data_IF_757147554239
#
_entry.id   IF_757147554239
#
_cell.length_a   1.000
_cell.length_b   1.000
_cell.length_c   1.000
_cell.angle_alpha   90.00
_cell.angle_beta   90.00
_cell.angle_gamma   90.00
#
_symmetry.space_group_name_H-M   'P 1'
#
loop_
_entity.id
_entity.type
_entity.pdbx_description
1 polymer ?
2 non-polymer ?
3 non-polymer ?
4 non-polymer ?
5 non-polymer ?
6 water ?
#
# COMPACT_ATOMS: atom_id res chain seq x y z
N UNK A 7 5.00 -20.41 -4.64
CA UNK A 7 4.28 -19.64 -3.57
C UNK A 7 4.25 -18.16 -3.92
N UNK A 8 3.07 -17.67 -4.31
CA UNK A 8 2.86 -16.25 -4.59
C UNK A 8 3.08 -15.45 -3.32
N UNK A 9 3.28 -14.14 -3.47
CA UNK A 9 3.53 -13.29 -2.33
C UNK A 9 2.26 -12.94 -1.59
N UNK A 10 1.15 -12.85 -2.33
CA UNK A 10 -0.14 -12.48 -1.80
C UNK A 10 -0.75 -11.30 -2.51
N UNK A 11 -1.97 -10.97 -2.08
CA UNK A 11 -2.76 -9.89 -2.65
C UNK A 11 -3.20 -8.97 -1.50
N UNK A 12 -3.40 -7.69 -1.84
CA UNK A 12 -3.82 -6.68 -0.87
C UNK A 12 -4.98 -5.89 -1.47
N UNK A 13 -5.97 -5.59 -0.63
CA UNK A 13 -7.15 -4.82 -1.01
C UNK A 13 -7.13 -3.55 -0.17
N UNK A 14 -7.18 -2.41 -0.86
CA UNK A 14 -7.26 -1.13 -0.20
C UNK A 14 -8.12 -0.17 -1.00
N UNK A 15 -8.64 0.86 -0.31
CA UNK A 15 -9.36 1.93 -1.00
C UNK A 15 -8.52 3.19 -1.07
N UNK A 16 -8.82 3.97 -2.12
CA UNK A 16 -8.28 5.29 -2.34
C UNK A 16 -9.45 6.26 -2.47
N UNK A 17 -9.24 7.45 -1.90
CA UNK A 17 -10.22 8.56 -2.00
C UNK A 17 -9.43 9.86 -2.07
N UNK A 18 -9.78 10.73 -3.02
CA UNK A 18 -9.13 12.05 -3.13
C UNK A 18 -10.19 13.16 -3.13
N UNK A 19 -9.94 14.16 -2.29
CA UNK A 19 -10.82 15.32 -2.18
C UNK A 19 -9.99 16.51 -2.66
N UNK A 20 -10.13 16.93 -3.94
CA UNK A 20 -9.29 18.01 -4.48
C UNK A 20 -9.38 19.35 -3.72
N UNK A 21 -10.56 19.80 -3.32
CA UNK A 21 -10.65 21.09 -2.64
C UNK A 21 -9.81 21.11 -1.36
N UNK A 22 -9.93 20.04 -0.56
CA UNK A 22 -9.25 19.90 0.72
C UNK A 22 -7.79 19.45 0.58
N UNK A 23 -7.46 18.88 -0.58
CA UNK A 23 -6.19 18.22 -0.78
C UNK A 23 -5.99 17.05 0.19
N UNK A 24 -7.03 16.23 0.32
CA UNK A 24 -7.03 15.12 1.26
C UNK A 24 -7.05 13.81 0.49
N UNK A 25 -5.99 13.01 0.72
CA UNK A 25 -5.81 11.71 0.12
C UNK A 25 -5.93 10.68 1.22
N UNK A 26 -6.97 9.83 1.12
CA UNK A 26 -7.22 8.81 2.13
C UNK A 26 -7.01 7.42 1.55
N UNK A 27 -6.29 6.60 2.32
CA UNK A 27 -5.99 5.22 1.99
C UNK A 27 -6.54 4.35 3.12
N UNK A 28 -7.44 3.41 2.79
CA UNK A 28 -7.95 2.46 3.80
C UNK A 28 -7.42 1.09 3.45
N UNK A 29 -6.59 0.56 4.35
CA UNK A 29 -6.07 -0.81 4.23
C UNK A 29 -7.17 -1.76 4.72
N UNK A 30 -7.70 -2.57 3.81
CA UNK A 30 -8.88 -3.40 4.10
C UNK A 30 -8.44 -4.79 4.57
N UNK A 31 -7.80 -5.55 3.70
CA UNK A 31 -7.35 -6.90 4.01
C UNK A 31 -6.30 -7.37 3.01
N UNK A 32 -5.52 -8.38 3.42
CA UNK A 32 -4.59 -9.05 2.53
C UNK A 32 -4.97 -10.53 2.53
N UNK A 33 -4.66 -11.24 1.44
CA UNK A 33 -4.95 -12.67 1.37
C UNK A 33 -3.80 -13.42 0.71
N UNK A 34 -3.75 -14.72 1.01
CA UNK A 34 -2.80 -15.64 0.41
C UNK A 34 -1.35 -15.19 0.56
N UNK A 35 -1.01 -14.60 1.72
CA UNK A 35 0.34 -14.13 1.97
C UNK A 35 1.32 -15.28 2.03
N UNK A 36 2.53 -15.04 1.54
CA UNK A 36 3.63 -15.97 1.70
C UNK A 36 3.89 -16.21 3.19
N UNK A 37 4.20 -17.46 3.55
CA UNK A 37 4.57 -17.83 4.93
C UNK A 37 5.98 -17.37 5.22
N UNK A 38 6.13 -16.60 6.32
CA UNK A 38 7.40 -15.99 6.69
C UNK A 38 8.03 -16.53 7.99
N UNK A 39 7.24 -17.23 8.81
CA UNK A 39 7.66 -17.80 10.09
C UNK A 39 7.95 -19.29 9.89
N UNK A 40 9.15 -19.72 10.32
CA UNK A 40 9.51 -21.14 10.26
C UNK A 40 8.51 -21.94 11.12
N UNK A 41 7.91 -22.98 10.52
CA UNK A 41 6.90 -23.80 11.15
C UNK A 41 5.66 -23.03 11.60
N UNK A 42 5.41 -21.88 10.99
CA UNK A 42 4.26 -21.05 11.31
C UNK A 42 3.64 -20.45 10.06
N UNK A 43 3.03 -19.29 10.24
CA UNK A 43 2.38 -18.56 9.17
C UNK A 43 3.18 -17.26 9.00
N UNK A 44 2.54 -16.11 9.23
CA UNK A 44 3.17 -14.80 9.24
C UNK A 44 2.51 -13.95 10.33
N UNK A 45 3.14 -12.83 10.69
CA UNK A 45 2.55 -11.83 11.60
C UNK A 45 2.51 -10.49 10.88
N UNK A 46 1.61 -10.35 9.89
CA UNK A 46 1.66 -9.22 8.96
C UNK A 46 1.18 -7.87 9.51
N UNK A 47 1.87 -6.81 9.10
CA UNK A 47 1.39 -5.46 9.20
C UNK A 47 1.69 -4.75 7.92
N UNK A 48 1.07 -3.58 7.72
CA UNK A 48 1.17 -2.84 6.46
C UNK A 48 1.74 -1.46 6.72
N UNK A 49 2.69 -1.06 5.86
CA UNK A 49 3.19 0.31 5.84
C UNK A 49 2.62 1.03 4.63
N UNK A 50 2.34 2.32 4.81
CA UNK A 50 1.88 3.17 3.75
C UNK A 50 2.81 4.38 3.71
N UNK A 51 3.48 4.58 2.56
CA UNK A 51 4.44 5.68 2.35
C UNK A 51 3.93 6.58 1.25
N UNK A 52 4.03 7.90 1.47
CA UNK A 52 3.83 8.88 0.44
C UNK A 52 5.24 9.24 -0.07
N UNK A 53 5.44 9.12 -1.39
CA UNK A 53 6.72 9.38 -2.04
C UNK A 53 6.61 10.38 -3.18
N UNK A 54 7.74 11.01 -3.48
CA UNK A 54 7.92 11.77 -4.69
C UNK A 54 9.39 11.81 -5.03
N UNK A 55 9.70 11.57 -6.30
CA UNK A 55 11.03 11.69 -6.83
C UNK A 55 12.06 10.95 -5.96
N UNK A 56 11.71 9.73 -5.54
CA UNK A 56 12.62 8.85 -4.83
C UNK A 56 12.74 9.11 -3.34
N UNK A 57 11.96 10.09 -2.84
CA UNK A 57 12.02 10.50 -1.44
C UNK A 57 10.77 10.03 -0.69
N UNK A 58 10.98 9.46 0.50
CA UNK A 58 9.90 9.12 1.47
C UNK A 58 9.48 10.43 2.13
N UNK A 59 8.22 10.84 1.90
CA UNK A 59 7.73 12.09 2.47
C UNK A 59 7.02 11.87 3.79
N UNK A 60 6.21 10.82 3.85
CA UNK A 60 5.41 10.51 5.03
C UNK A 60 5.28 9.01 5.13
N UNK A 61 5.16 8.52 6.37
CA UNK A 61 5.09 7.09 6.67
C UNK A 61 4.00 6.83 7.68
N UNK A 62 3.17 5.83 7.41
CA UNK A 62 2.14 5.40 8.33
C UNK A 62 2.13 3.87 8.36
N UNK A 63 1.52 3.29 9.39
CA UNK A 63 1.49 1.84 9.51
C UNK A 63 0.28 1.35 10.28
N UNK A 64 -0.13 0.12 9.96
CA UNK A 64 -1.22 -0.56 10.62
C UNK A 64 -0.75 -1.27 11.87
N UNK A 65 -1.74 -1.77 12.64
CA UNK A 65 -1.49 -2.72 13.68
C UNK A 65 -0.97 -4.03 13.07
N UNK A 66 -0.42 -4.88 13.94
CA UNK A 66 0.08 -6.20 13.58
C UNK A 66 -1.01 -7.24 13.87
N UNK A 67 -1.21 -8.16 12.93
CA UNK A 67 -2.05 -9.32 13.14
C UNK A 67 -1.18 -10.55 13.29
N UNK A 68 -1.44 -11.34 14.32
CA UNK A 68 -0.62 -12.50 14.62
C UNK A 68 -1.12 -13.76 13.93
N UNK A 69 -0.17 -14.56 13.43
CA UNK A 69 -0.42 -15.93 12.99
C UNK A 69 -1.53 -16.02 11.94
N UNK A 70 -1.36 -15.29 10.84
CA UNK A 70 -2.34 -15.31 9.75
C UNK A 70 -1.69 -14.99 8.42
N UNK A 71 -2.22 -15.64 7.37
CA UNK A 71 -1.86 -15.33 5.99
C UNK A 71 -2.97 -14.50 5.31
N UNK A 72 -4.02 -14.15 6.07
CA UNK A 72 -5.22 -13.54 5.53
C UNK A 72 -5.74 -12.49 6.49
N UNK A 73 -4.89 -11.49 6.83
CA UNK A 73 -5.23 -10.48 7.82
C UNK A 73 -6.29 -9.50 7.31
N UNK A 74 -7.19 -9.10 8.20
CA UNK A 74 -8.11 -7.95 8.03
C UNK A 74 -7.61 -6.82 8.93
N UNK A 75 -7.64 -5.60 8.39
CA UNK A 75 -7.18 -4.39 9.11
C UNK A 75 -8.35 -3.41 9.24
N UNK A 76 -8.91 -2.98 8.13
CA UNK A 76 -9.87 -1.88 8.12
C UNK A 76 -9.35 -0.64 8.89
N UNK A 77 -8.16 -0.18 8.49
CA UNK A 77 -7.51 0.96 9.09
C UNK A 77 -7.29 2.06 8.05
N UNK A 78 -7.72 3.27 8.40
CA UNK A 78 -7.72 4.43 7.53
C UNK A 78 -6.58 5.39 7.82
N UNK A 79 -6.02 5.97 6.76
CA UNK A 79 -4.89 6.88 6.83
C UNK A 79 -5.13 8.01 5.87
N UNK A 80 -4.79 9.23 6.27
CA UNK A 80 -4.96 10.36 5.37
C UNK A 80 -3.69 11.16 5.25
N UNK A 81 -3.48 11.70 4.04
CA UNK A 81 -2.35 12.53 3.70
C UNK A 81 -2.84 13.83 3.11
N UNK A 82 -2.02 14.87 3.28
CA UNK A 82 -2.28 16.17 2.69
C UNK A 82 -1.47 16.32 1.40
N UNK A 83 -2.18 16.30 0.27
CA UNK A 83 -1.58 16.45 -1.04
C UNK A 83 -2.45 17.42 -1.83
N UNK A 84 -1.98 18.68 -2.03
CA UNK A 84 -2.77 19.67 -2.76
C UNK A 84 -3.02 19.26 -4.23
N UNK A 85 -4.09 19.79 -4.82
CA UNK A 85 -4.55 19.32 -6.13
C UNK A 85 -3.53 19.56 -7.23
N UNK A 86 -2.66 20.56 -7.03
CA UNK A 86 -1.60 20.83 -8.01
C UNK A 86 -0.48 19.80 -7.98
N UNK A 87 -0.44 19.00 -6.91
CA UNK A 87 0.62 18.03 -6.68
C UNK A 87 0.18 16.57 -6.77
N UNK A 88 -1.14 16.31 -6.72
CA UNK A 88 -1.62 14.93 -6.58
C UNK A 88 -1.18 14.02 -7.74
N UNK A 89 -1.01 14.59 -8.93
CA UNK A 89 -0.62 13.77 -10.07
C UNK A 89 0.87 13.41 -10.06
N UNK A 90 1.63 13.99 -9.12
CA UNK A 90 3.09 13.84 -9.05
C UNK A 90 3.61 12.94 -7.93
N UNK A 91 2.69 12.35 -7.16
CA UNK A 91 3.06 11.52 -6.00
C UNK A 91 2.85 10.04 -6.23
N UNK A 92 3.48 9.25 -5.34
CA UNK A 92 3.22 7.82 -5.24
C UNK A 92 2.78 7.48 -3.85
N UNK A 93 1.87 6.51 -3.76
CA UNK A 93 1.46 5.89 -2.49
C UNK A 93 1.95 4.44 -2.58
N UNK A 94 2.83 4.08 -1.64
CA UNK A 94 3.46 2.76 -1.60
C UNK A 94 2.85 1.98 -0.43
N UNK A 95 2.37 0.77 -0.72
CA UNK A 95 1.72 -0.09 0.26
C UNK A 95 2.57 -1.37 0.36
N UNK A 96 3.11 -1.62 1.55
CA UNK A 96 4.04 -2.73 1.80
C UNK A 96 3.42 -3.61 2.88
N UNK A 97 3.39 -4.92 2.64
CA UNK A 97 3.06 -5.89 3.68
C UNK A 97 4.37 -6.48 4.19
N UNK A 98 4.56 -6.44 5.51
CA UNK A 98 5.75 -6.97 6.17
C UNK A 98 5.36 -7.98 7.22
N UNK A 99 6.29 -8.89 7.50
CA UNK A 99 6.18 -9.81 8.60
C UNK A 99 6.87 -9.22 9.83
N UNK A 100 6.13 -9.08 10.92
CA UNK A 100 6.69 -8.58 12.20
C UNK A 100 7.42 -9.71 12.93
N UNK A 101 8.65 -9.44 13.35
CA UNK A 101 9.37 -10.28 14.27
C UNK A 101 9.77 -9.40 15.46
N UNK A 102 9.63 -9.93 16.68
CA UNK A 102 9.98 -9.16 17.87
C UNK A 102 11.47 -8.80 17.87
N UNK A 103 12.31 -9.70 17.32
CA UNK A 103 13.73 -9.48 17.18
C UNK A 103 14.12 -9.67 15.73
N UNK A 104 14.85 -8.69 15.21
CA UNK A 104 15.29 -8.67 13.83
C UNK A 104 14.43 -7.78 12.95
N UNK A 105 15.01 -7.38 11.81
CA UNK A 105 14.33 -6.59 10.81
C UNK A 105 13.05 -7.29 10.39
N UNK A 106 12.00 -6.50 10.20
CA UNK A 106 10.75 -7.02 9.69
C UNK A 106 10.86 -7.10 8.19
N UNK A 107 10.86 -8.33 7.65
CA UNK A 107 11.05 -8.53 6.21
C UNK A 107 9.78 -8.25 5.46
N UNK A 108 9.90 -7.55 4.34
CA UNK A 108 8.79 -7.31 3.46
C UNK A 108 8.39 -8.65 2.82
N UNK A 109 7.09 -8.88 2.78
CA UNK A 109 6.49 -9.93 1.99
C UNK A 109 6.45 -9.44 0.54
N UNK A 110 5.86 -8.27 0.34
CA UNK A 110 5.79 -7.67 -0.99
C UNK A 110 5.15 -6.32 -0.89
N UNK A 111 5.07 -5.63 -2.03
CA UNK A 111 4.55 -4.29 -2.05
C UNK A 111 4.03 -3.93 -3.41
N UNK A 112 3.33 -2.78 -3.46
CA UNK A 112 2.83 -2.21 -4.68
C UNK A 112 2.82 -0.69 -4.49
N UNK A 113 2.80 0.03 -5.60
CA UNK A 113 2.56 1.46 -5.54
C UNK A 113 1.60 1.90 -6.59
N UNK A 114 0.90 2.97 -6.24
CA UNK A 114 -0.03 3.65 -7.13
C UNK A 114 0.42 5.09 -7.26
N UNK A 115 0.06 5.70 -8.39
CA UNK A 115 0.33 7.09 -8.63
C UNK A 115 1.14 7.31 -9.86
N UNK A 116 1.95 8.36 -9.81
CA UNK A 116 2.87 8.74 -10.91
C UNK A 116 3.80 7.56 -11.22
N UNK A 117 3.85 7.15 -12.49
CA UNK A 117 4.72 6.08 -12.96
C UNK A 117 4.20 4.68 -12.64
N UNK A 118 2.98 4.59 -12.08
CA UNK A 118 2.37 3.29 -11.88
C UNK A 118 1.83 2.76 -13.21
N UNK A 119 1.58 1.45 -13.25
CA UNK A 119 1.16 0.77 -14.47
C UNK A 119 0.06 -0.24 -14.15
N UNK A 120 -0.59 -0.77 -15.20
CA UNK A 120 -1.53 -1.87 -15.10
C UNK A 120 -2.64 -1.55 -14.11
N UNK A 121 -2.95 -2.53 -13.26
CA UNK A 121 -4.01 -2.38 -12.28
C UNK A 121 -3.73 -1.29 -11.26
N UNK A 122 -2.45 -0.96 -11.05
CA UNK A 122 -2.07 0.09 -10.11
C UNK A 122 -2.44 1.47 -10.68
N UNK A 123 -2.08 1.69 -11.94
CA UNK A 123 -2.49 2.89 -12.66
C UNK A 123 -4.01 3.02 -12.78
N UNK A 124 -4.71 1.91 -13.05
CA UNK A 124 -6.20 1.93 -13.16
C UNK A 124 -6.77 2.44 -11.83
N UNK A 125 -6.33 1.86 -10.72
CA UNK A 125 -6.84 2.28 -9.42
C UNK A 125 -6.65 3.76 -9.18
N UNK A 126 -5.45 4.26 -9.45
CA UNK A 126 -5.14 5.67 -9.26
C UNK A 126 -5.99 6.55 -10.18
N UNK A 127 -6.13 6.14 -11.45
CA UNK A 127 -6.89 6.90 -12.42
C UNK A 127 -8.36 6.98 -12.01
N UNK A 128 -8.92 5.87 -11.50
CA UNK A 128 -10.29 5.82 -11.01
C UNK A 128 -10.49 6.79 -9.85
N UNK A 129 -9.51 6.83 -8.93
CA UNK A 129 -9.55 7.75 -7.80
C UNK A 129 -9.55 9.21 -8.23
N UNK A 130 -8.69 9.54 -9.22
CA UNK A 130 -8.64 10.89 -9.77
C UNK A 130 -9.92 11.30 -10.50
N UNK A 131 -10.51 10.35 -11.23
CA UNK A 131 -11.70 10.59 -12.03
C UNK A 131 -12.99 10.72 -11.24
N UNK A 132 -12.94 10.32 -9.97
CA UNK A 132 -14.12 10.25 -9.13
C UNK A 132 -13.87 10.96 -7.80
N UNK A 133 -13.69 12.30 -7.81
CA UNK A 133 -13.42 13.05 -6.59
C UNK A 133 -14.44 12.74 -5.50
N UNK A 134 -13.96 12.60 -4.26
CA UNK A 134 -14.73 12.35 -3.02
C UNK A 134 -15.26 10.91 -2.95
N UNK A 135 -15.10 10.09 -3.98
CA UNK A 135 -15.64 8.71 -3.97
C UNK A 135 -14.53 7.76 -3.57
N UNK A 136 -14.69 6.95 -2.51
CA UNK A 136 -13.73 5.88 -2.22
C UNK A 136 -13.84 4.76 -3.26
N UNK A 137 -12.69 4.30 -3.75
CA UNK A 137 -12.61 3.23 -4.73
C UNK A 137 -11.73 2.15 -4.13
N UNK A 138 -12.31 0.96 -3.92
CA UNK A 138 -11.59 -0.22 -3.41
C UNK A 138 -11.13 -1.08 -4.58
N UNK A 139 -9.90 -1.60 -4.50
CA UNK A 139 -9.41 -2.50 -5.50
C UNK A 139 -8.35 -3.42 -4.92
N UNK A 140 -8.32 -4.64 -5.46
CA UNK A 140 -7.29 -5.61 -5.21
C UNK A 140 -6.04 -5.32 -6.05
N UNK A 141 -4.90 -5.72 -5.48
CA UNK A 141 -3.59 -5.61 -6.13
C UNK A 141 -2.79 -6.85 -5.75
N UNK A 142 -1.99 -7.33 -6.71
CA UNK A 142 -1.02 -8.40 -6.48
C UNK A 142 0.24 -7.80 -5.88
N UNK A 143 0.72 -8.36 -4.75
CA UNK A 143 1.96 -7.93 -4.16
C UNK A 143 3.14 -8.34 -5.05
N UNK A 144 4.15 -7.48 -5.11
CA UNK A 144 5.34 -7.67 -5.93
C UNK A 144 6.57 -7.62 -5.06
N UNK A 145 7.61 -8.35 -5.48
CA UNK A 145 8.85 -8.37 -4.75
C UNK A 145 9.45 -6.98 -4.53
N UNK A 146 9.92 -6.73 -3.30
CA UNK A 146 10.42 -5.45 -2.88
C UNK A 146 11.53 -4.92 -3.80
N UNK A 147 12.42 -5.81 -4.22
CA UNK A 147 13.56 -5.46 -5.04
C UNK A 147 13.10 -4.69 -6.28
N UNK A 148 12.04 -5.21 -6.92
CA UNK A 148 11.54 -4.63 -8.16
C UNK A 148 10.78 -3.33 -7.94
N UNK A 149 9.92 -3.29 -6.93
CA UNK A 149 9.14 -2.09 -6.70
C UNK A 149 10.08 -0.95 -6.28
N UNK A 150 11.04 -1.24 -5.42
CA UNK A 150 11.96 -0.22 -4.95
C UNK A 150 12.77 0.34 -6.11
N UNK A 151 13.14 -0.53 -7.07
CA UNK A 151 13.88 -0.09 -8.26
C UNK A 151 13.07 0.89 -9.11
N UNK A 152 11.75 0.70 -9.16
CA UNK A 152 10.84 1.63 -9.82
C UNK A 152 10.75 2.97 -9.09
N UNK A 153 10.76 2.92 -7.76
CA UNK A 153 10.57 4.09 -6.91
C UNK A 153 11.80 4.96 -6.65
N UNK A 154 13.01 4.39 -6.78
CA UNK A 154 14.28 5.04 -6.35
C UNK A 154 14.63 6.32 -7.11
X LIG B 1 6.94 -13.09 12.20
X LIG C 1 9.72 -14.28 10.29
X LIG D 1 10.57 3.34 6.94
X LIG D 1 9.29 2.92 7.45
X LIG D 1 10.38 4.31 5.90
X LIG D 1 11.28 2.20 6.41
X LIG D 1 11.33 3.93 8.00
X LIG E 1 18.15 -7.78 11.62
X LIG F 1 9.77 -2.13 10.18
X LIG G 1 -0.04 -3.77 16.81
X LIG H 1 -10.77 -5.39 -7.31
X LIG I 1 3.09 -1.69 13.81
X LIG I 1 2.39 -0.84 15.97
X LIG I 1 2.07 -1.42 14.74
X LIG I 1 5.38 -2.14 13.45
X LIG I 1 4.46 -1.92 14.47
X LIG I 1 6.73 -2.03 13.81
X LIG I 1 7.49 -1.30 12.70
X LIG I 1 7.89 -0.02 13.12
X LIG I 1 8.25 0.87 12.09
X LIG I 1 8.73 2.19 12.70
X LIG I 1 7.68 2.79 13.44
X LIG I 1 8.02 3.91 14.23
X LIG I 1 7.77 3.60 15.71
X LIG I 1 6.47 3.11 15.91
X LIG I 1 6.02 3.05 17.24
X LIG I 1 5.73 1.61 17.69
X LIG I 1 4.40 1.25 17.41
X LIG I 1 2.82 -2.57 13.24
X LIG I 1 3.16 -0.85 13.14
X LIG I 1 2.93 -1.55 16.59
X LIG I 1 1.46 -0.56 16.48
X LIG I 1 2.99 0.04 15.82
X LIG I 1 4.75 -1.06 15.05
X LIG I 1 4.40 -2.79 15.11
X LIG I 1 7.15 -3.03 13.92
X LIG I 1 6.83 -1.49 14.74
X LIG I 1 8.37 -1.87 12.43
X LIG I 1 6.85 -1.20 11.83
X LIG I 1 9.06 0.44 11.50
X LIG I 1 7.39 1.05 11.45
X LIG I 1 9.56 2.00 13.36
X LIG I 1 9.03 2.86 11.90
X LIG I 1 9.07 4.15 14.08
X LIG I 1 7.41 4.75 13.93
X LIG I 1 7.92 4.50 16.28
X LIG I 1 8.49 2.84 16.04
X LIG I 1 6.78 3.48 17.90
X LIG I 1 5.11 3.65 17.33
X LIG I 1 5.90 1.53 18.75
X LIG I 1 6.40 0.95 17.17
X LIG I 1 3.88 1.34 18.18
#
# INVERSE_FOLDING_TARGET
>A
GDITHMEKLGDICFSLRYVPTAGKLTVVILEAKNLKKMDVGGLSDPFVKIHLMQNGKRLKKKKTTIKKNTLNPYYNESFSFEVPFEQIQKVQVVVTVLDYDKIGKNDAIGKVFVGYNSTGAELRHWSDMLANPRRPIAQWHTLQVEEEVDAMLAVKK
>B hetero
1 CA CA
>C hetero
1 CA CA
>D hetero
1 SO4 S O1 O2 O3 O4
>E hetero
1 CL CL
>F hetero
1 CL CL
>G hetero
1 CL CL
>H hetero
1 CL CL
>I hetero
1 1PG C2 C1 O1 O2 C3 C4 C5 O3 C6 C7 O4 C8 C9 O5 C10 C11 O6 H21 H22 H11 H12 H13 H31 H32 H41 H42 H51 H52 H61 H62 H71 H72 H81 H82 H91 H92 H101 H102 H111 H112 HO6
#
